data_IF_699283641595
#
_entry.id   IF_699283641595
#
_cell.length_a   1.000
_cell.length_b   1.000
_cell.length_c   1.000
_cell.angle_alpha   90.00
_cell.angle_beta   90.00
_cell.angle_gamma   90.00
#
_symmetry.space_group_name_H-M   'P 1'
#
loop_
_entity.id
_entity.type
_entity.pdbx_description
1 polymer ?
#
# COMPACT_ATOMS: atom_id res chain seq x y z
N UNK A 1 -16.99 -12.73 -7.17
CA UNK A 1 -16.59 -12.07 -6.49
C UNK A 1 -16.69 -11.34 -5.73
N UNK A 2 -16.09 -10.78 -4.43
CA UNK A 2 -16.30 -9.69 -3.92
C UNK A 2 -15.19 -8.39 -4.77
N UNK A 3 -15.84 -7.29 -4.75
CA UNK A 3 -15.18 -6.16 -5.36
C UNK A 3 -13.41 -6.24 -4.14
N UNK A 4 -12.35 -5.90 -5.17
CA UNK A 4 -11.32 -5.11 -4.23
C UNK A 4 -10.95 -4.10 -3.41
N UNK A 5 -11.56 -3.19 -3.86
CA UNK A 5 -11.91 -2.35 -3.60
C UNK A 5 -12.51 -1.51 -2.45
N UNK A 6 -13.84 -3.31 -2.05
CA UNK A 6 -14.42 -3.12 -0.94
C UNK A 6 -13.82 -3.84 0.08
N UNK A 7 -12.94 -4.59 -0.21
CA UNK A 7 -12.06 -5.60 0.66
C UNK A 7 -11.09 -4.63 1.33
N UNK A 8 -10.27 -3.51 0.82
CA UNK A 8 -9.51 -2.55 1.22
C UNK A 8 -10.40 -1.58 2.35
N UNK A 9 -11.53 -1.16 1.82
CA UNK A 9 -12.14 -0.19 2.50
C UNK A 9 -12.61 -1.03 3.97
N UNK A 10 -13.24 -2.46 3.76
CA UNK A 10 -13.60 -2.98 4.64
C UNK A 10 -12.76 -3.33 6.24
N UNK A 11 -11.20 -4.07 5.41
CA UNK A 11 -10.31 -3.53 6.51
C UNK A 11 -9.74 -2.56 7.03
N UNK A 12 -9.99 -1.42 6.09
CA UNK A 12 -9.53 0.19 6.83
C UNK A 12 -10.88 0.39 7.97
N UNK A 13 -12.04 0.00 7.69
CA UNK A 13 -12.76 0.60 8.87
C UNK A 13 -13.12 -0.53 9.86
N UNK A 14 -12.93 -1.76 9.54
CA UNK A 14 -11.98 -2.61 10.25
C UNK A 14 -11.33 -2.18 11.76
N UNK A 15 -9.83 -1.57 11.23
CA UNK A 15 -8.68 -0.73 12.01
C UNK A 15 -7.67 -1.51 11.54
N UNK A 16 -7.62 -2.13 10.47
CA UNK A 16 -6.10 -2.95 9.63
C UNK A 16 -5.49 -1.67 9.77
N UNK A 17 -4.03 -1.87 10.49
CA UNK A 17 -3.08 -0.76 10.48
C UNK A 17 -1.92 -1.02 8.81
N UNK A 18 -2.51 -2.38 8.64
CA UNK A 18 -1.50 -2.76 7.85
C UNK A 18 -2.17 -3.90 6.78
N UNK A 19 -2.12 -3.69 5.29
CA UNK A 19 -2.61 -4.75 4.83
C UNK A 19 -1.92 -5.03 3.84
N UNK A 20 -2.01 -6.99 3.62
CA UNK A 20 -1.36 -7.24 2.67
C UNK A 20 -2.28 -7.92 1.57
N UNK A 21 -1.64 -7.83 0.15
CA UNK A 21 -2.53 -7.95 -0.80
C UNK A 21 -1.76 -8.36 -2.33
N UNK A 22 -1.47 -10.17 -1.96
CA UNK A 22 -0.90 -10.69 -2.82
C UNK A 22 -1.52 -10.77 -4.08
N UNK A 23 -2.32 -10.01 -5.12
CA UNK A 23 -3.58 -10.18 -6.14
C UNK A 23 -3.60 -8.76 -7.28
N UNK A 24 -3.36 -9.21 -8.10
CA UNK A 24 -3.55 -7.93 -9.05
C UNK A 24 -5.00 -7.88 -9.11
N UNK A 25 -5.38 -6.59 -9.65
CA UNK A 25 -6.40 -5.88 -10.20
C UNK A 25 -6.58 -4.90 -11.44
N UNK A 26 -7.65 -5.13 -12.71
CA UNK A 26 -8.35 -4.32 -13.20
C UNK A 26 -9.35 -3.23 -12.64
N UNK A 27 -9.76 -3.45 -11.38
CA UNK A 27 -10.58 -1.99 -10.39
C UNK A 27 -9.56 -0.61 -10.40
N UNK A 28 -10.54 0.38 -10.42
CA UNK A 28 -10.02 1.22 -10.12
C UNK A 28 -9.90 1.79 -8.96
N UNK A 29 -8.82 1.78 -8.12
CA UNK A 29 -8.35 1.47 -6.58
C UNK A 29 -8.25 3.01 -5.99
N UNK A 30 -8.37 3.95 -7.20
CA UNK A 30 -7.49 5.44 -6.52
C UNK A 30 -8.03 6.11 -4.71
N UNK A 31 -9.79 6.29 -4.84
CA UNK A 31 -10.34 6.21 -4.07
C UNK A 31 -10.18 5.53 -2.75
N UNK A 32 -10.18 4.00 -2.57
CA UNK A 32 -10.03 2.93 -2.23
C UNK A 32 -8.81 3.15 -1.20
N UNK A 33 -7.30 3.35 -2.03
CA UNK A 33 -6.10 3.66 -1.53
C UNK A 33 -6.19 5.10 -0.74
N UNK A 34 -6.82 6.16 -1.61
CA UNK A 34 -6.70 7.52 -0.46
C UNK A 34 -7.30 7.36 0.50
N UNK A 35 -8.71 6.32 0.98
CA UNK A 35 -9.07 6.06 2.03
C UNK A 35 -7.59 5.64 3.39
N UNK A 36 -7.30 4.38 3.14
CA UNK A 36 -6.17 3.62 3.34
C UNK A 36 -5.24 5.04 3.79
N UNK A 37 -4.77 4.99 2.69
CA UNK A 37 -3.77 6.39 2.94
C UNK A 37 -3.99 7.95 4.40
N UNK A 38 -5.28 8.35 4.30
CA UNK A 38 -5.36 9.31 5.25
C UNK A 38 -5.95 8.94 5.97
N UNK A 39 -6.06 7.24 6.54
CA UNK A 39 -5.93 7.39 7.75
C UNK A 39 -4.80 6.09 8.06
N UNK A 40 -3.77 6.38 7.92
CA UNK A 40 -2.62 5.81 7.94
C UNK A 40 -2.51 4.57 7.69
N UNK A 41 -3.27 4.04 7.32
CA UNK A 41 -2.84 2.34 7.32
C UNK A 41 -2.25 2.15 5.95
N UNK A 42 -1.04 1.07 5.90
CA UNK A 42 0.23 0.64 5.22
C UNK A 42 -0.68 -0.26 4.38
N UNK A 43 -0.26 0.17 3.09
CA UNK A 43 -1.13 -1.02 1.82
C UNK A 43 0.34 -2.21 1.33
N UNK A 44 0.37 -2.76 1.29
CA UNK A 44 1.64 -3.74 1.31
C UNK A 44 1.38 -4.64 -0.32
N UNK A 45 1.78 -4.82 -1.37
CA UNK A 45 1.16 -5.39 -2.46
C UNK A 45 2.49 -6.26 -3.12
N UNK A 46 2.09 -7.62 -3.92
CA UNK A 46 3.10 -8.51 -4.74
C UNK A 46 3.18 -7.39 -5.81
N UNK A 47 5.05 -7.60 -6.87
CA UNK A 47 4.95 -7.14 -7.76
C UNK A 47 4.97 -7.80 -9.01
N UNK A 48 4.12 -8.86 -8.60
CA UNK A 48 3.61 -9.58 -9.68
C UNK A 48 4.52 -10.90 -9.90
N UNK A 49 4.81 -11.82 -10.72
CA UNK A 49 5.58 -13.44 -10.99
C UNK A 49 5.36 -13.02 -12.22
N UNK A 50 5.67 -12.58 -13.59
CA UNK A 50 5.62 -12.39 -14.79
C UNK A 50 6.94 -12.02 -15.24
N UNK A 51 7.91 -11.33 -14.52
CA UNK A 51 9.22 -10.92 -15.12
C UNK A 51 9.37 -10.12 -15.76
N UNK A 52 7.46 -9.60 -15.77
CA UNK A 52 7.29 -8.15 -16.79
C UNK A 52 7.50 -6.88 -15.93
N UNK A 53 7.18 -5.75 -16.96
CA UNK A 53 6.82 -4.47 -15.75
C UNK A 53 5.59 -4.40 -14.95
N UNK A 54 5.66 -3.94 -13.77
CA UNK A 54 4.92 -3.90 -12.73
C UNK A 54 3.58 -3.33 -13.37
N UNK A 55 3.69 -2.22 -14.47
CA UNK A 55 3.01 -1.41 -14.76
C UNK A 55 1.92 -2.14 -15.57
N UNK A 56 2.27 -3.33 -16.25
CA UNK A 56 2.00 -4.38 -17.20
C UNK A 56 0.94 -5.21 -16.54
N UNK A 57 1.60 -5.52 -15.06
CA UNK A 57 0.76 -6.59 -14.09
C UNK A 57 -0.49 -6.35 -13.70
N UNK A 58 -0.70 -5.15 -13.89
CA UNK A 58 -2.23 -4.34 -12.99
C UNK A 58 -1.91 -5.00 -11.45
N UNK A 59 -0.62 -4.99 -10.94
CA UNK A 59 -0.62 -4.80 -9.73
C UNK A 59 -0.47 -3.75 -8.72
N UNK A 60 -1.04 -3.40 -7.91
CA UNK A 60 -1.36 -2.37 -6.81
C UNK A 60 0.06 -1.40 -6.16
N UNK A 61 0.83 -2.23 -6.39
CA UNK A 61 1.87 -1.36 -6.28
C UNK A 61 2.50 -0.22 -7.31
N UNK A 62 1.65 -0.21 -8.38
CA UNK A 62 1.62 1.45 -8.88
C UNK A 62 0.61 2.04 -8.44
N UNK A 63 -0.15 2.26 -7.67
CA UNK A 63 -0.82 3.23 -6.85
C UNK A 63 0.26 4.16 -6.04
N UNK A 64 0.37 4.99 -5.90
CA UNK A 64 0.55 5.86 -5.14
C UNK A 64 0.64 5.78 -3.04
N UNK A 65 1.57 5.51 -3.03
CA UNK A 65 1.88 5.29 -1.36
C UNK A 65 1.95 3.80 -0.75
N UNK A 66 1.42 2.91 -1.51
CA UNK A 66 1.85 1.01 -1.78
C UNK A 66 3.20 0.94 -1.65
N UNK A 67 3.47 -0.01 -1.43
CA UNK A 67 4.46 -0.77 -0.51
C UNK A 67 4.93 -1.77 -1.94
N UNK A 68 5.68 -2.08 -3.11
CA UNK A 68 5.53 -3.12 -3.75
C UNK A 68 6.70 -3.86 -3.48
N UNK A 69 6.21 -4.91 -3.24
CA UNK A 69 7.11 -6.31 -3.30
C UNK A 69 7.67 -7.50 -4.06
N UNK A 70 9.00 -7.12 -4.46
CA UNK A 70 9.84 -8.12 -4.96
C UNK A 70 10.28 -9.23 -4.10
N UNK A 71 10.50 -10.13 -5.05
CA UNK A 71 11.48 -11.61 -4.67
C UNK A 71 12.27 -11.97 -5.09
N UNK A 72 13.12 -12.01 -4.54
CA UNK A 72 14.43 -12.54 -4.07
C UNK A 72 14.90 -14.20 -3.75
N UNK A 73 16.12 -14.83 -4.12
CA UNK A 73 16.00 -16.06 -3.98
C UNK A 73 16.99 -16.43 -2.55
N UNK A 74 17.39 -17.47 -1.63
CA UNK A 74 18.05 -17.12 -0.69
C UNK A 74 19.54 -16.52 -0.51
N UNK A 75 19.91 -16.59 -1.66
CA UNK A 75 20.91 -15.79 -2.01
C UNK A 75 21.15 -14.44 -2.26
N UNK A 76 19.84 -13.61 -2.10
CA UNK A 76 19.70 -12.17 -2.31
C UNK A 76 19.62 -11.60 -3.40
N UNK A 77 19.65 -12.61 -4.55
CA UNK A 77 19.41 -12.38 -6.05
C UNK A 77 17.78 -12.08 -6.49
N UNK A 78 17.49 -11.11 -7.03
CA UNK A 78 16.27 -10.64 -7.44
C UNK A 78 16.03 -12.43 -8.36
N UNK A 79 14.52 -13.13 -8.06
CA UNK A 79 14.29 -13.94 -9.21
C UNK A 79 13.72 -13.51 -10.25
N UNK A 80 14.09 -14.89 -11.54
CA UNK A 80 13.72 -14.14 -12.75
C UNK A 80 11.91 -13.97 -13.26
N UNK A 81 10.99 -14.22 -12.11
CA UNK A 81 9.70 -14.92 -12.02
C UNK A 81 9.02 -12.85 -11.49
N UNK A 82 9.98 -12.15 -10.92
CA UNK A 82 9.66 -11.40 -9.97
C UNK A 82 9.61 -9.93 -11.04
N UNK A 83 8.04 -9.36 -11.41
CA UNK A 83 8.18 -8.59 -12.12
C UNK A 83 8.66 -7.04 -11.31
N UNK A 84 9.25 -6.54 -12.63
CA UNK A 84 9.95 -5.63 -12.12
C UNK A 84 9.67 -4.00 -12.15
N UNK A 85 10.20 -2.82 -12.24
CA UNK A 85 9.81 -1.22 -12.39
C UNK A 85 9.69 -0.82 -11.21
N UNK A 86 8.70 0.47 -11.73
CA UNK A 86 8.48 1.92 -10.95
C UNK A 86 7.55 1.91 -9.98
N UNK A 87 7.17 0.77 -9.51
CA UNK A 87 6.61 0.26 -8.51
C UNK A 87 7.16 -0.48 -7.40
N UNK A 88 8.04 -0.98 -7.81
CA UNK A 88 8.69 -1.73 -6.84
C UNK A 88 9.25 -0.94 -5.55
N UNK A 89 9.10 -0.96 -4.33
CA UNK A 89 9.72 -0.39 -3.29
C UNK A 89 10.60 -1.21 -2.49
N UNK A 90 10.92 -1.95 -2.05
CA UNK A 90 11.43 -3.31 -1.78
C UNK A 90 11.20 -4.53 -2.04
N UNK A 91 12.31 -5.36 -1.70
CA UNK A 91 12.55 -7.20 -1.87
C UNK A 91 12.38 -7.34 -0.62
N UNK A 92 11.63 -9.16 -0.57
CA UNK A 92 11.96 -9.99 0.60
C UNK A 92 12.23 -11.69 -0.49
N UNK A 93 12.29 -12.35 0.68
CA UNK A 93 12.40 -13.83 0.26
C UNK A 93 10.72 -14.55 -0.31
N UNK A 94 11.61 -14.53 -1.80
CA UNK A 94 10.17 -14.89 -2.81
C UNK A 94 10.04 -16.55 -2.58
N UNK A 95 11.17 -17.39 -2.96
CA UNK A 95 11.10 -18.90 -2.65
C UNK A 95 12.43 -19.38 -2.94
N UNK A 96 12.62 -20.72 -2.89
CA UNK A 96 11.99 -21.80 -1.70
C UNK A 96 11.31 -21.25 -0.54
N UNK A 97 10.02 -20.92 0.05
CA UNK A 97 9.47 -20.69 1.48
C UNK A 97 8.81 -21.80 1.81
N UNK A 98 8.34 -22.63 3.15
CA UNK A 98 7.65 -23.26 3.64
C UNK A 98 6.07 -22.86 3.48
N UNK A 99 5.25 -23.14 2.57
CA UNK A 99 3.82 -22.61 3.36
C UNK A 99 3.17 -23.70 3.57
N UNK A 100 1.82 -23.35 4.41
CA UNK A 100 0.74 -24.18 4.67
C UNK A 100 0.05 -24.48 3.89
N UNK A 101 -0.28 -25.77 2.94
CA UNK A 101 -1.54 -25.92 2.14
C UNK A 101 -2.59 -26.26 3.20
N UNK A 102 -3.53 -25.57 3.03
CA UNK A 102 -4.92 -26.09 3.83
C UNK A 102 -5.65 -27.29 3.32
N UNK A 103 -5.40 -27.97 2.18
CA UNK A 103 -6.14 -29.14 1.64
C UNK A 103 -5.46 -30.10 1.92
N UNK A 104 -4.07 -30.14 1.77
CA UNK A 104 -3.24 -31.59 2.21
C UNK A 104 -2.95 -31.49 3.68
N UNK A 105 -2.78 -30.00 4.08
CA UNK A 105 -2.49 -30.14 5.52
C UNK A 105 -1.08 -30.39 5.71
N UNK A 106 0.00 -30.05 4.49
CA UNK A 106 1.23 -30.50 4.48
C UNK A 106 1.98 -28.81 4.77
N UNK A 107 2.78 -28.62 5.01
CA UNK A 107 3.78 -27.44 4.60
C UNK A 107 4.71 -28.07 3.35
N UNK A 108 4.43 -26.87 1.99
CA UNK A 108 4.75 -27.44 0.96
C UNK A 108 5.63 -26.39 0.47
N UNK A 109 6.60 -26.65 -0.33
CA UNK A 109 7.39 -25.30 -1.60
C UNK A 109 7.09 -24.63 -1.70
N UNK A 110 6.94 -23.05 -1.49
CA UNK A 110 5.97 -22.26 -2.49
C UNK A 110 7.40 -21.15 -2.93
N UNK A 111 6.66 -20.58 -3.98
CA UNK A 111 7.73 -19.24 -4.69
C UNK A 111 6.71 -18.29 -5.21
N UNK A 112 6.96 -17.18 -5.06
CA UNK A 112 6.37 -15.77 -5.97
C UNK A 112 6.46 -15.20 -5.01
N UNK A 113 6.13 -13.53 -5.48
CA UNK A 113 6.28 -12.64 -4.64
C UNK A 113 5.17 -12.62 -3.51
N UNK A 114 4.15 -13.14 -3.90
CA UNK A 114 2.79 -13.22 -3.23
C UNK A 114 3.72 -13.99 -1.57
N UNK A 115 4.46 -14.49 -1.83
CA UNK A 115 4.87 -15.15 -0.29
C UNK A 115 6.28 -13.90 0.29
N UNK A 116 7.15 -12.94 -0.69
CA UNK A 116 7.80 -12.34 -0.03
C UNK A 116 6.95 -10.91 0.38
N UNK A 117 5.77 -10.15 0.03
CA UNK A 117 4.97 -9.80 0.19
C UNK A 117 4.28 -9.64 1.87
N UNK A 118 3.52 -10.53 2.28
CA UNK A 118 3.26 -11.12 3.95
C UNK A 118 4.37 -10.44 4.68
N UNK A 119 6.18 -11.04 4.01
CA UNK A 119 6.93 -11.12 4.85
C UNK A 119 7.27 -9.60 5.48
N UNK A 120 6.78 -8.56 4.44
CA UNK A 120 7.61 -6.96 4.15
C UNK A 120 6.25 -6.41 5.17
N UNK A 121 4.93 -7.06 4.87
CA UNK A 121 3.67 -6.73 5.89
C UNK A 121 3.95 -6.83 7.55
N UNK A 122 4.82 -8.00 7.75
CA UNK A 122 4.84 -8.88 8.91
C UNK A 122 5.82 -7.62 9.85
N UNK A 123 7.20 -7.21 8.88
CA UNK A 123 8.37 -7.03 8.74
C UNK A 123 8.07 -5.45 9.58
N UNK A 124 7.00 -4.34 8.91
CA UNK A 124 5.96 -3.07 8.92
C UNK A 124 5.11 -3.19 10.58
N UNK A 125 4.48 -4.31 10.63
CA UNK A 125 3.83 -4.89 12.37
C UNK A 125 4.64 -4.66 12.96
N UNK A 126 5.61 -5.81 13.13
CA UNK A 126 6.47 -5.53 14.28
C UNK A 126 8.08 -4.32 14.50
N UNK A 127 7.69 -3.60 13.34
CA UNK A 127 8.39 -2.35 13.46
C UNK A 127 7.33 -1.42 14.07
N UNK A 128 6.09 -1.38 13.74
CA UNK A 128 5.17 -0.61 14.67
C UNK A 128 4.80 -0.73 16.25
N UNK A 129 5.05 -2.51 16.25
CA UNK A 129 4.72 -2.79 17.26
C UNK A 129 5.90 -2.11 18.32
N UNK A 130 7.23 -2.27 17.98
CA UNK A 130 8.44 -1.64 18.25
C UNK A 130 8.28 -0.18 18.72
N UNK A 131 7.85 0.36 17.83
CA UNK A 131 7.76 1.96 17.71
C UNK A 131 6.55 2.64 17.16
N UNK A 132 5.72 2.43 18.66
CA UNK A 132 3.98 2.83 18.62
C UNK A 132 3.95 3.93 18.26
N UNK A 133 4.31 5.13 18.57
CA UNK A 133 4.54 6.31 18.24
C UNK A 133 5.21 7.00 17.22
N UNK A 134 5.44 6.42 15.96
CA UNK A 134 5.60 6.33 15.01
C UNK A 134 4.79 6.28 13.85
N UNK A 135 4.64 7.52 12.97
CA UNK A 135 3.73 7.12 12.06
C UNK A 135 3.62 6.29 11.08
N UNK A 136 2.38 5.85 9.95
CA UNK A 136 2.79 5.28 9.12
C UNK A 136 4.00 5.65 8.15
N UNK A 137 3.75 7.08 7.59
CA UNK A 137 4.92 7.68 6.78
C UNK A 137 6.54 7.62 7.44
N UNK A 138 6.93 7.61 9.05
CA UNK A 138 8.01 7.05 9.29
C UNK A 138 8.33 5.59 9.41
N UNK A 139 7.10 4.63 9.62
CA UNK A 139 7.67 3.44 8.76
C UNK A 139 7.60 2.80 7.80
N UNK A 140 7.42 3.76 6.56
CA UNK A 140 7.74 3.69 5.31
C UNK A 140 9.34 4.31 4.71
N UNK A 141 9.37 5.62 5.21
CA UNK A 141 10.71 6.18 5.65
C UNK A 141 11.97 4.78 6.07
N UNK A 142 10.96 4.32 7.46
CA UNK A 142 12.29 3.12 7.92
C UNK A 142 12.49 2.16 7.11
N UNK A 143 11.93 2.28 6.41
CA UNK A 143 11.64 0.56 5.65
C UNK A 143 12.77 1.09 4.33
N UNK A 144 12.58 2.26 3.87
CA UNK A 144 13.14 2.53 2.46
C UNK A 144 14.58 3.16 2.87
N UNK A 145 15.02 3.54 4.03
CA UNK A 145 16.80 3.96 4.53
C UNK A 145 17.09 2.88 5.34
N UNK A 146 16.76 1.58 5.71
CA UNK A 146 16.94 0.56 6.10
C UNK A 146 17.17 -0.86 5.58
N UNK A 147 16.80 -0.80 4.62
CA UNK A 147 16.66 -1.59 2.91
C UNK A 147 17.79 -2.00 2.62
N UNK A 148 18.46 -3.23 2.79
CA UNK A 148 20.17 -3.89 1.82
C UNK A 148 19.99 -3.48 0.68
N UNK A 149 20.64 -2.36 0.33
CA UNK A 149 21.04 -2.06 -0.87
C UNK A 149 22.92 -1.74 -1.43
N UNK A 150 23.13 -2.46 -2.03
CA UNK A 150 24.78 -3.05 -2.71
C UNK A 150 24.90 -1.84 -3.71
N UNK A 151 24.09 -0.86 -4.20
CA UNK A 151 24.47 -0.14 -5.37
C UNK A 151 24.11 1.39 -4.92
N UNK A 152 23.79 1.70 -3.31
CA UNK A 152 23.01 2.52 -2.99
C UNK A 152 21.96 3.70 -3.58
N UNK A 153 21.31 3.20 -4.60
CA UNK A 153 20.24 3.95 -5.50
C UNK A 153 19.08 2.65 -5.33
N UNK A 154 18.15 3.46 -5.85
CA UNK A 154 16.53 2.68 -6.38
C UNK A 154 16.96 2.25 -7.49
N UNK A 155 16.66 0.66 -7.70
CA UNK A 155 16.87 0.03 -8.71
C UNK A 155 15.74 -1.04 -9.11
N UNK A 156 14.93 -1.32 -10.85
CA UNK A 156 13.98 -1.78 -10.32
C UNK A 156 13.71 -3.16 -10.24
N UNK A 157 14.50 -3.99 -9.66
CA UNK A 157 14.15 -5.28 -9.12
C UNK A 157 13.79 -5.37 -7.57
N UNK A 158 14.67 -4.45 -6.89
CA UNK A 158 14.63 -4.60 -5.74
C UNK A 158 13.85 -3.28 -4.70
N UNK A 159 13.86 -2.34 -5.72
CA UNK A 159 13.57 -1.05 -5.20
C UNK A 159 14.38 -0.55 -4.48
N UNK A 160 14.41 -0.02 -3.26
CA UNK A 160 15.59 0.43 -2.33
C UNK A 160 15.78 -0.38 -1.87
N UNK A 161 15.83 -1.85 -1.92
CA UNK A 161 16.85 -2.93 -1.30
C UNK A 161 15.54 -3.84 -0.88
N UNK A 162 16.46 -4.91 -0.44
CA UNK A 162 16.59 -6.03 0.52
C UNK A 162 15.13 -5.84 1.72
N UNK A 163 14.11 -5.91 2.22
CA UNK A 163 13.87 -5.41 3.39
C UNK A 163 14.39 -6.38 4.61
N UNK A 164 14.91 -5.04 5.69
CA UNK A 164 16.15 -5.87 6.62
C UNK A 164 15.45 -5.51 8.08
N UNK A 165 14.56 -6.56 8.11
CA UNK A 165 13.64 -6.28 10.19
C UNK A 165 14.69 -5.99 11.03
N UNK A 166 16.00 -6.59 10.91
CA UNK A 166 17.27 -6.33 12.17
C UNK A 166 17.16 -4.42 12.15
N UNK A 167 17.30 -4.03 10.91
CA UNK A 167 17.98 -2.85 10.69
C UNK A 167 16.39 -1.62 11.24
N UNK A 168 15.39 -2.23 10.97
CA UNK A 168 14.31 -1.44 11.18
C UNK A 168 13.69 -1.16 12.72
N UNK A 169 14.28 -2.66 12.79
CA UNK A 169 13.79 -2.53 14.89
C UNK A 169 14.80 -1.60 15.62
N UNK A 170 16.07 -1.60 14.83
CA UNK A 170 17.42 -0.87 15.65
C UNK A 170 17.31 0.87 15.23
N UNK A 171 16.72 1.00 14.45
CA UNK A 171 16.76 2.64 13.98
C UNK A 171 15.40 3.35 14.27
N UNK A 172 15.56 4.14 14.94
CA UNK A 172 14.37 5.30 15.65
C UNK A 172 13.55 5.68 14.36
N UNK A 173 12.63 5.44 14.12
CA UNK A 173 12.03 6.07 12.66
C UNK A 173 11.68 7.62 13.15
N UNK A 174 11.66 7.80 14.50
CA UNK A 174 11.62 9.46 14.73
C UNK A 174 12.20 10.52 14.28
N UNK A 175 12.93 9.86 13.52
CA UNK A 175 14.34 11.16 12.99
C UNK A 175 13.69 11.30 11.60
N UNK A 176 12.79 10.51 11.28
CA UNK A 176 12.56 10.81 9.88
C UNK A 176 11.50 11.75 9.59
N UNK A 177 11.20 12.24 8.24
CA UNK A 177 9.76 13.39 8.21
C UNK A 177 8.61 12.35 8.82
N UNK A 178 7.61 12.80 8.21
CA UNK A 178 5.75 12.36 8.68
C UNK A 178 5.83 12.60 7.14
N UNK A 179 6.71 12.28 6.36
CA UNK A 179 6.25 12.37 4.79
C UNK A 179 6.49 10.65 4.26
N UNK A 180 5.43 10.26 3.05
CA UNK A 180 4.94 9.07 2.20
C UNK A 180 6.14 9.00 1.44
N UNK A 181 7.10 8.72 1.26
CA UNK A 181 8.11 8.71 0.21
C UNK A 181 7.80 7.88 -0.83
N UNK A 182 6.62 7.08 -1.06
CA UNK A 182 6.12 6.41 -2.02
C UNK A 182 4.71 6.98 -2.69
N UNK A 183 4.96 8.31 -2.51
CA UNK A 183 3.83 9.33 -3.16
C UNK A 183 4.14 9.42 -5.05
N UNK A 184 5.27 9.38 -5.08
CA UNK A 184 5.50 9.26 -6.14
C UNK A 184 6.22 7.96 -6.80
N UNK A 185 5.90 7.55 -7.92
CA UNK A 185 6.31 5.92 -8.27
C UNK A 185 7.46 6.62 -9.36
N UNK A 186 7.35 7.35 -10.12
CA UNK A 186 8.33 7.68 -11.36
C UNK A 186 7.79 7.00 -12.24
N UNK A 187 8.52 6.68 -13.15
CA UNK A 187 8.24 6.18 -14.91
C UNK A 187 7.62 7.18 -15.45
N UNK A 188 7.44 8.39 -14.84
CA UNK A 188 6.45 9.74 -15.56
C UNK A 188 5.06 9.47 -15.79
N UNK A 189 4.93 8.52 -14.58
CA UNK A 189 3.22 8.69 -14.61
C UNK A 189 3.17 9.59 -13.37
N UNK A 190 1.75 10.22 -13.32
CA UNK A 190 1.41 11.35 -12.61
C UNK A 190 1.15 10.47 -11.22
N UNK A 191 1.51 10.57 -10.42
CA UNK A 191 0.96 10.32 -8.96
C UNK A 191 -0.26 9.87 -8.43
N UNK A 192 -1.38 8.96 -8.39
CA UNK A 192 -2.52 8.70 -7.82
C UNK A 192 -2.48 7.96 -6.79
N UNK A 193 -3.65 7.64 -5.94
CA UNK A 193 -4.22 9.40 -5.70
C UNK A 193 -2.79 10.25 -5.10
N UNK A 194 -2.65 11.59 -5.96
CA UNK A 194 -2.15 12.51 -4.98
C UNK A 194 -2.08 13.04 -3.80
N UNK A 195 -1.30 13.67 -2.98
CA UNK A 195 -1.39 13.99 -1.61
C UNK A 195 -2.34 14.69 -1.19
N UNK A 196 -2.32 15.72 -2.31
CA UNK A 196 -4.00 16.31 -2.43
C UNK A 196 -5.11 15.89 -2.91
N UNK A 197 -5.50 14.56 -3.67
CA UNK A 197 -6.67 13.82 -3.43
C UNK A 197 -7.02 13.07 -2.19
N UNK A 198 -5.96 12.83 -1.14
CA UNK A 198 -5.71 11.75 -0.22
C UNK A 198 -5.96 13.18 1.22
N UNK A 199 -6.06 14.35 0.68
CA UNK A 199 -6.89 15.09 1.74
C UNK A 199 -8.21 15.55 1.63
N UNK A 200 -8.17 15.73 0.11
CA UNK A 200 -9.68 15.77 -0.24
C UNK A 200 -10.56 14.99 -0.32
N UNK A 201 -10.27 13.90 0.20
CA UNK A 201 -10.76 12.30 0.34
C UNK A 201 -11.14 12.55 2.19
N UNK A 202 -10.18 12.55 2.85
CA UNK A 202 -10.12 12.90 4.40
C UNK A 202 -11.11 14.05 4.47
N UNK A 203 -11.02 15.27 3.63
CA UNK A 203 -11.67 16.31 4.47
C UNK A 203 -13.29 15.81 3.96
N UNK A 204 -13.71 15.10 3.22
CA UNK A 204 -15.27 14.76 3.08
C UNK A 204 -15.40 15.56 1.52
N UNK A 205 -14.81 16.15 0.62
CA UNK A 205 -14.51 16.93 -0.15
C UNK A 205 -14.92 15.91 -2.13
N UNK A 206 -14.82 14.95 -1.73
CA UNK A 206 -15.08 13.65 -2.43
C UNK A 206 -16.57 13.55 -3.48
N UNK A 207 -16.79 13.86 -4.69
CA UNK A 207 -18.16 13.49 -5.01
C UNK A 207 -18.59 12.11 -5.03
N UNK A 208 -19.60 12.25 -4.15
CA UNK A 208 -20.56 10.86 -3.32
C UNK A 208 -20.06 9.64 -4.25
N UNK A 209 -20.57 9.66 -6.06
CA UNK A 209 -20.73 9.39 -6.80
C UNK A 209 -18.81 8.23 -7.26
N UNK A 210 -18.24 8.91 -6.95
CA UNK A 210 -16.68 8.09 -7.09
C UNK A 210 -16.26 7.31 -5.99
N UNK A 211 -17.16 7.74 -4.87
CA UNK A 211 -16.93 6.85 -3.88
C UNK A 211 -17.32 5.41 -4.02
N UNK A 212 -16.66 3.50 -4.13
CA UNK A 212 -17.00 2.94 -4.38
C UNK A 212 -17.22 1.66 -3.04
N UNK A 213 -18.17 1.38 -2.30
CA UNK A 213 -18.19 0.44 -0.99
C UNK A 213 -17.27 1.06 0.08
N UNK A 214 -17.44 2.28 0.66
CA UNK A 214 -17.29 2.98 1.64
C UNK A 214 -18.01 3.06 2.82
N UNK A 215 -18.39 2.07 3.50
CA UNK A 215 -19.31 2.99 4.45
C UNK A 215 -19.08 3.27 5.59
N UNK A 216 -17.80 4.05 5.78
CA UNK A 216 -17.13 5.33 6.78
C UNK A 216 -17.12 6.32 6.10
N UNK A 217 -17.55 6.73 4.80
CA UNK A 217 -17.66 7.93 4.17
C UNK A 217 -18.46 8.44 4.34
N UNK A 218 -18.65 10.17 4.52
CA UNK A 218 -19.44 11.28 5.02
C UNK A 218 -19.06 12.59 3.71
N UNK A 219 -19.86 12.60 2.82
CA UNK A 219 -19.78 13.99 2.24
C UNK A 219 -20.14 15.30 3.62
N UNK A 220 -19.04 16.13 2.97
CA UNK A 220 -18.61 17.55 4.06
C UNK A 220 -18.70 18.63 2.82
N UNK A 221 -18.89 18.77 2.17
CA UNK A 221 -18.56 19.95 1.09
C UNK A 221 -19.58 20.82 1.05
N UNK A 222 -20.25 21.91 0.23
CA UNK A 222 -20.71 22.84 -0.12
C UNK A 222 -21.91 22.58 -1.36
N UNK A 223 -21.68 21.24 -1.99
CA UNK A 223 -23.06 21.32 -2.99
C UNK A 223 -23.94 20.64 -2.72
N UNK A 224 -24.62 21.33 -2.14
CA UNK A 224 -26.46 20.91 -1.80
C UNK A 224 -26.62 20.07 -2.66
N UNK A 225 -26.77 20.02 -3.87
CA UNK A 225 -27.14 18.91 -4.71
C UNK A 225 -27.21 17.50 -4.39
N UNK A 226 -25.63 16.95 -3.72
CA UNK A 226 -25.43 15.73 -3.14
C UNK A 226 -26.34 16.06 -2.37
N UNK A 227 -27.25 16.21 -1.70
CA UNK A 227 -28.39 15.88 -0.73
C UNK A 227 -29.66 15.03 -1.36
N UNK A 228 -29.93 15.64 -2.65
CA UNK A 228 -31.10 15.27 -3.70
C UNK A 228 -30.55 14.20 -4.72
N UNK A 229 -29.24 14.06 -4.77
CA UNK A 229 -27.96 12.99 -5.60
C UNK A 229 -28.95 11.54 -5.61
N UNK A 230 -29.51 11.33 -6.53
CA UNK A 230 -30.00 9.59 -6.73
C UNK A 230 -28.75 8.68 -6.28
N UNK A 231 -27.59 9.22 -6.64
CA UNK A 231 -26.28 8.19 -7.32
C UNK A 231 -25.47 8.44 -5.53
N UNK A 232 -26.00 9.46 -4.61
CA UNK A 232 -25.52 9.79 -3.26
C UNK A 232 -26.01 8.91 -2.62
N UNK A 233 -25.35 7.59 -2.07
CA UNK A 233 -25.81 6.59 -0.76
C UNK A 233 -24.94 6.93 0.36
N UNK A 234 -24.29 7.90 0.59
CA UNK A 234 -23.47 8.26 1.81
C UNK A 234 -24.27 9.99 2.46
N UNK A 235 -23.77 9.54 3.90
CA UNK A 235 -24.15 10.02 4.57
C UNK A 235 -23.40 11.83 4.10
N UNK A 236 -24.11 12.78 3.92
CA UNK A 236 -24.37 14.26 3.69
C UNK A 236 -24.08 15.09 4.68
N UNK A 237 -23.59 16.03 5.05
CA UNK A 237 -22.97 16.92 6.23
C UNK A 237 -22.80 18.13 5.45
N UNK A 238 -23.55 19.29 4.71
CA UNK A 238 -23.01 20.20 3.76
C UNK A 238 -22.31 21.35 4.74
N UNK A 239 -21.17 21.98 4.36
CA UNK A 239 -20.35 22.81 5.06
C UNK A 239 -19.54 22.53 6.07
N UNK A 240 -19.61 20.91 6.75
CA UNK A 240 -18.76 20.90 7.44
C UNK A 240 -17.47 19.91 7.73
N UNK A 241 -16.76 20.44 6.38
CA UNK A 241 -15.53 19.98 5.99
C UNK A 241 -14.55 20.47 7.33
N UNK A 242 -13.53 19.89 7.36
CA UNK A 242 -12.71 20.39 8.42
C UNK A 242 -11.41 21.40 7.67
N UNK A 243 -11.55 21.45 6.09
CA UNK A 243 -10.75 22.58 5.25
C UNK A 243 -11.57 23.46 5.03
N UNK A 244 -12.74 24.07 5.51
CA UNK A 244 -13.05 25.28 5.46
C UNK A 244 -13.13 26.08 6.86
N UNK A 245 -12.80 25.18 8.19
CA UNK A 245 -12.23 25.99 9.31
C UNK A 245 -11.12 25.77 9.82
N UNK A 246 -9.65 25.67 9.53
CA UNK A 246 -8.54 25.89 9.08
C UNK A 246 -7.62 27.23 8.90
#
# INVERSE_FOLDING_TARGET
>A
MIAQVALINQAVNDGAEIISVSQSTDEELKWAIAHALSRGVIVVAAAGNEGEDVFSTHSLDRWSGVVGVGAITTEGVPTAYSSKGQGVTTAALGGPVLARNYESGQNEPANGTSMATPMVAGFLALARQKWPDATANQLLQLLTKTALNNEGAWNPYTGYGVASLGAMLSTDPSQYPDENPLMDKGGGLAPSPTAEEVRLYADGLVSPSEIEEDSSYVYRGLDESQLKAATNSYPTHIGTSPRYHR
#
